data_IF_060960063130
#
_entry.id   IF_060960063130
#
_cell.length_a   1.000
_cell.length_b   1.000
_cell.length_c   1.000
_cell.angle_alpha   90.00
_cell.angle_beta   90.00
_cell.angle_gamma   90.00
#
_symmetry.space_group_name_H-M   'P 1'
#
loop_
_entity.id
_entity.type
_entity.pdbx_description
1 polymer ?
#
# COMPACT_ATOMS: atom_id res chain seq x y z
N UNK A 1 11.65 38.28 -47.02
CA UNK A 1 12.58 38.75 -45.86
C UNK A 1 12.05 37.71 -44.73
N UNK A 2 12.16 36.11 -44.47
CA UNK A 2 13.63 35.98 -44.23
C UNK A 2 13.74 36.19 -42.70
N UNK A 3 12.82 35.18 -41.90
CA UNK A 3 12.73 35.32 -40.15
C UNK A 3 12.91 34.35 -39.92
N UNK A 4 13.48 32.83 -40.38
CA UNK A 4 13.07 31.64 -39.72
C UNK A 4 14.75 31.38 -40.29
N UNK A 5 15.54 31.73 -39.51
CA UNK A 5 17.03 31.06 -39.51
C UNK A 5 18.27 31.28 -38.50
N UNK A 6 17.99 31.53 -37.04
CA UNK A 6 18.69 31.92 -36.15
C UNK A 6 18.59 30.97 -34.21
N UNK A 7 17.84 30.40 -34.48
CA UNK A 7 17.92 29.18 -33.37
C UNK A 7 18.62 28.03 -33.10
N UNK A 8 19.06 27.42 -34.05
CA UNK A 8 19.88 26.16 -34.26
C UNK A 8 21.03 26.16 -34.05
N UNK A 9 22.19 27.01 -33.81
CA UNK A 9 23.20 27.07 -33.51
C UNK A 9 23.95 27.63 -32.60
N UNK A 10 23.31 27.92 -31.38
CA UNK A 10 23.80 28.07 -29.93
C UNK A 10 23.75 27.29 -29.04
N UNK A 11 23.62 25.68 -29.19
CA UNK A 11 23.62 24.65 -28.02
C UNK A 11 24.38 23.75 -28.56
N UNK A 12 25.40 23.59 -29.42
CA UNK A 12 26.47 22.73 -30.03
C UNK A 12 27.82 23.00 -29.42
N UNK A 13 27.89 24.13 -28.76
CA UNK A 13 29.31 24.35 -28.55
C UNK A 13 30.32 24.74 -27.35
N UNK A 14 29.71 23.35 -26.53
CA UNK A 14 30.25 23.14 -25.56
C UNK A 14 30.32 21.75 -25.09
N UNK A 15 31.42 21.31 -24.82
CA UNK A 15 31.94 19.54 -24.87
C UNK A 15 32.06 19.07 -26.01
N UNK A 16 33.71 19.44 -26.54
CA UNK A 16 34.70 18.57 -26.58
C UNK A 16 35.35 19.12 -27.29
N UNK A 17 36.89 18.72 -28.25
CA UNK A 17 37.29 17.64 -27.14
C UNK A 17 38.71 17.92 -26.64
N UNK A 18 39.70 17.05 -25.86
CA UNK A 18 41.56 16.77 -26.14
C UNK A 18 42.26 17.09 -25.44
N UNK A 19 42.99 16.67 -24.87
CA UNK A 19 45.10 17.12 -23.88
C UNK A 19 44.99 18.04 -22.82
N UNK A 20 44.97 17.41 -21.84
CA UNK A 20 46.45 16.99 -21.17
C UNK A 20 46.43 15.55 -20.24
N UNK A 21 46.86 14.37 -20.68
CA UNK A 21 47.84 13.69 -20.56
C UNK A 21 48.94 14.53 -19.01
N UNK A 22 48.57 13.48 -18.12
CA UNK A 22 49.70 13.46 -17.42
C UNK A 22 49.42 11.82 -16.36
N UNK A 23 50.22 11.16 -16.56
CA UNK A 23 50.34 9.84 -16.17
C UNK A 23 50.63 10.01 -14.96
N UNK A 24 50.39 9.25 -14.03
CA UNK A 24 50.82 8.72 -12.68
C UNK A 24 50.67 7.05 -12.55
N UNK A 25 51.84 6.19 -12.68
CA UNK A 25 51.65 5.09 -12.35
C UNK A 25 51.96 5.10 -11.03
N UNK A 26 50.52 4.08 -10.33
CA UNK A 26 51.18 3.61 -9.20
C UNK A 26 50.72 2.00 -9.18
N UNK A 27 51.97 1.28 -8.42
CA UNK A 27 52.09 -0.01 -9.21
C UNK A 27 50.31 -1.23 -8.01
N UNK A 28 49.96 -1.63 -9.19
CA UNK A 28 48.69 -2.59 -8.53
C UNK A 28 48.72 -2.98 -7.43
N UNK A 29 48.16 -2.68 -6.50
CA UNK A 29 48.56 -4.05 -5.05
C UNK A 29 47.12 -4.74 -5.27
N UNK A 30 47.88 -6.23 -5.56
CA UNK A 30 47.76 -7.65 -5.08
C UNK A 30 46.89 -7.69 -3.81
N UNK A 31 45.66 -7.30 -3.45
CA UNK A 31 45.36 -7.83 -2.63
C UNK A 31 45.46 -9.40 -2.16
N UNK A 32 45.73 -9.75 -0.67
CA UNK A 32 45.98 -11.14 -0.05
C UNK A 32 45.00 -11.97 0.06
N UNK A 33 45.23 -13.23 -0.61
CA UNK A 33 43.65 -14.43 -1.03
C UNK A 33 43.86 -14.78 0.50
N UNK A 34 42.42 -15.09 1.15
CA UNK A 34 42.53 -14.90 2.51
C UNK A 34 42.68 -16.47 2.72
N UNK A 35 43.82 -16.66 3.86
CA UNK A 35 44.23 -17.71 4.55
C UNK A 35 43.58 -18.35 5.85
N UNK A 36 42.72 -19.06 5.37
CA UNK A 36 42.08 -19.80 6.49
C UNK A 36 42.76 -20.38 7.73
N UNK A 37 42.87 -20.00 8.81
CA UNK A 37 43.65 -20.16 10.02
C UNK A 37 42.77 -21.58 10.43
N UNK A 38 44.06 -22.27 10.36
CA UNK A 38 43.75 -24.14 11.12
C UNK A 38 43.55 -24.02 12.55
N UNK A 39 42.01 -23.93 12.55
CA UNK A 39 41.48 -24.60 13.88
C UNK A 39 42.63 -25.98 14.93
N UNK A 40 43.18 -25.15 15.80
CA UNK A 40 43.36 -25.84 16.31
C UNK A 40 42.59 -27.52 17.08
N UNK A 41 42.49 -28.51 17.07
CA UNK A 41 41.63 -29.14 18.02
C UNK A 41 41.35 -29.36 19.33
N UNK A 42 39.83 -28.60 19.40
CA UNK A 42 39.97 -28.54 21.30
C UNK A 42 39.59 -29.87 21.54
N UNK A 43 39.95 -30.34 22.51
CA UNK A 43 39.35 -31.50 23.42
C UNK A 43 38.08 -31.62 23.50
N UNK A 44 37.33 -33.02 23.62
CA UNK A 44 36.14 -33.33 23.58
C UNK A 44 35.25 -32.42 24.82
N UNK A 45 34.07 -31.83 24.69
CA UNK A 45 33.46 -31.09 24.91
C UNK A 45 32.47 -32.10 25.76
N UNK A 46 32.41 -31.76 26.63
CA UNK A 46 30.98 -32.75 27.53
C UNK A 46 29.63 -32.43 27.65
N UNK A 47 28.55 -33.16 26.78
CA UNK A 47 27.70 -32.62 26.32
C UNK A 47 26.40 -33.20 27.27
N UNK A 48 26.48 -32.96 28.42
CA UNK A 48 25.30 -32.90 29.79
C UNK A 48 24.25 -31.99 29.63
N UNK A 49 23.17 -31.81 29.98
CA UNK A 49 22.15 -31.24 29.88
C UNK A 49 22.37 -30.07 31.06
N UNK A 50 23.31 -30.77 32.40
CA UNK A 50 23.47 -30.19 33.09
C UNK A 50 24.73 -28.70 33.37
N UNK A 51 25.54 -29.51 32.27
CA UNK A 51 26.78 -28.24 32.00
C UNK A 51 26.58 -27.37 31.18
N UNK A 52 25.37 -27.58 30.78
CA UNK A 52 24.99 -25.81 30.09
C UNK A 52 24.00 -25.04 31.12
N UNK A 53 23.33 -25.41 31.83
CA UNK A 53 22.90 -24.73 32.70
C UNK A 53 23.49 -23.69 33.83
N UNK A 54 24.65 -23.88 34.06
CA UNK A 54 25.87 -23.46 34.41
C UNK A 54 26.46 -22.46 34.25
N UNK A 55 25.71 -22.10 32.52
CA UNK A 55 26.45 -20.77 32.21
C UNK A 55 25.69 -19.70 32.01
N UNK A 56 24.54 -19.72 31.79
CA UNK A 56 23.61 -18.85 32.61
C UNK A 56 23.80 -17.70 33.51
N UNK A 57 24.86 -17.68 34.28
CA UNK A 57 24.89 -16.36 35.72
C UNK A 57 24.54 -15.04 35.06
N UNK A 58 22.94 -15.46 34.73
CA UNK A 58 21.98 -13.87 34.94
C UNK A 58 22.34 -12.56 35.88
N UNK A 59 23.46 -11.50 35.85
CA UNK A 59 23.81 -10.50 36.27
C UNK A 59 22.62 -9.96 36.46
N UNK A 60 21.68 -9.66 36.78
CA UNK A 60 20.56 -8.59 37.41
C UNK A 60 21.25 -7.47 37.78
N UNK A 61 21.18 -6.47 37.20
CA UNK A 61 21.66 -5.25 37.47
C UNK A 61 21.28 -4.66 38.65
N UNK A 62 21.91 -4.13 39.74
CA UNK A 62 21.73 -3.42 40.55
C UNK A 62 21.16 -1.68 40.52
N UNK A 63 19.65 -1.74 41.38
CA UNK A 63 19.18 -0.03 41.21
C UNK A 63 19.94 0.65 41.38
N UNK A 64 21.25 1.26 40.97
CA UNK A 64 22.10 2.35 40.75
C UNK A 64 22.69 2.92 39.80
N UNK A 65 23.20 2.02 38.87
CA UNK A 65 23.93 2.42 37.84
C UNK A 65 23.56 3.29 36.41
N UNK A 66 23.76 5.25 37.00
CA UNK A 66 23.78 5.55 35.52
C UNK A 66 23.91 4.88 34.26
N UNK A 67 23.74 4.24 33.43
CA UNK A 67 24.07 4.24 31.78
C UNK A 67 23.86 5.33 31.28
N UNK A 68 25.87 4.97 31.06
CA UNK A 68 26.54 5.84 29.91
C UNK A 68 26.11 6.09 28.43
N UNK A 69 25.46 7.17 28.62
CA UNK A 69 24.63 7.93 26.60
C UNK A 69 25.35 7.14 26.38
N UNK A 70 27.09 7.15 26.01
CA UNK A 70 27.97 6.62 25.10
C UNK A 70 27.61 5.09 24.40
N UNK A 71 26.98 4.19 25.84
CA UNK A 71 26.78 2.76 24.66
C UNK A 71 25.16 2.71 24.33
N UNK A 72 24.54 3.78 24.27
CA UNK A 72 23.38 3.57 23.29
C UNK A 72 24.01 3.55 21.63
N UNK A 73 22.97 2.11 21.08
CA UNK A 73 23.33 2.43 19.95
C UNK A 73 22.86 3.75 19.29
N UNK A 74 23.68 3.65 17.85
CA UNK A 74 23.56 4.85 17.34
C UNK A 74 22.00 4.84 16.79
N UNK A 75 21.61 6.19 17.25
CA UNK A 75 20.39 6.44 16.37
C UNK A 75 20.08 6.06 15.17
N UNK A 76 18.73 5.62 14.85
CA UNK A 76 18.51 5.78 13.41
C UNK A 76 19.17 6.43 12.32
N UNK A 77 19.64 6.60 11.20
CA UNK A 77 19.87 7.74 9.97
C UNK A 77 19.09 8.59 10.42
N UNK A 78 19.28 9.66 10.16
CA UNK A 78 18.43 11.15 10.27
C UNK A 78 17.05 10.61 9.24
N UNK A 79 15.99 11.01 9.67
CA UNK A 79 14.93 10.93 8.24
C UNK A 79 15.38 11.86 7.15
N UNK A 80 14.75 10.91 5.93
CA UNK A 80 15.49 11.82 4.76
C UNK A 80 15.16 12.90 4.84
N UNK A 81 15.76 13.87 4.17
CA UNK A 81 15.76 15.41 4.27
C UNK A 81 14.78 15.57 3.36
N UNK A 82 13.42 16.44 3.44
CA UNK A 82 12.45 15.80 2.69
C UNK A 82 12.84 17.03 1.31
N UNK A 83 12.88 16.47 0.27
CA UNK A 83 13.13 17.30 -0.79
C UNK A 83 11.63 18.17 -1.46
N UNK A 84 10.56 17.91 -0.76
CA UNK A 84 9.21 18.23 -1.31
C UNK A 84 8.36 19.23 0.03
N UNK A 85 9.42 19.44 1.11
CA UNK A 85 8.86 20.46 2.02
C UNK A 85 9.78 21.39 2.27
N UNK A 86 10.72 21.85 1.31
CA UNK A 86 11.15 22.94 1.36
C UNK A 86 10.47 24.41 0.95
N UNK A 87 9.91 24.63 2.01
CA UNK A 87 10.17 26.02 2.65
C UNK A 87 9.28 27.30 1.66
N UNK A 88 7.61 26.33 1.58
CA UNK A 88 6.44 27.61 1.73
C UNK A 88 5.54 26.30 1.10
N UNK A 89 4.44 26.15 2.24
CA UNK A 89 3.23 25.74 1.74
C UNK A 89 2.87 24.86 1.00
N UNK A 90 3.50 24.71 0.22
CA UNK A 90 2.64 23.92 -1.17
C UNK A 90 3.07 22.49 -1.30
N UNK A 91 2.82 22.12 -0.03
CA UNK A 91 2.65 20.41 -0.61
C UNK A 91 2.14 19.41 -2.12
N UNK A 92 2.64 18.39 -2.39
CA UNK A 92 2.30 17.64 -3.30
C UNK A 92 1.04 17.46 -2.87
N UNK A 93 0.84 16.81 -1.55
CA UNK A 93 -0.44 16.45 -1.13
C UNK A 93 -1.83 17.48 -1.07
N UNK A 94 -1.61 18.94 -0.95
CA UNK A 94 -2.29 19.77 -0.99
C UNK A 94 -2.53 20.15 -2.71
N UNK A 95 -1.80 19.79 -3.44
CA UNK A 95 -1.68 20.21 -4.94
C UNK A 95 -2.19 19.08 -5.28
N UNK A 96 -2.36 17.55 -4.49
CA UNK A 96 -3.76 16.81 -5.47
C UNK A 96 -4.59 16.97 -4.55
N UNK A 97 -5.03 17.04 -3.38
CA UNK A 97 -6.39 17.39 -2.50
C UNK A 97 -7.13 18.64 -3.09
N UNK A 98 -7.11 19.72 -3.43
CA UNK A 98 -7.43 20.80 -3.87
C UNK A 98 -7.27 20.60 -5.88
N UNK A 99 -6.35 19.63 -6.46
CA UNK A 99 -7.20 19.31 -7.65
C UNK A 99 -8.14 18.36 -7.79
N UNK A 100 -8.49 17.14 -6.90
CA UNK A 100 -9.10 16.60 -6.68
C UNK A 100 -10.65 16.78 -6.14
N UNK A 101 -10.68 18.04 -5.50
CA UNK A 101 -11.94 18.60 -5.15
C UNK A 101 -12.03 20.02 -4.97
N UNK A 102 -11.77 21.30 -6.01
CA UNK A 102 -11.71 22.27 -6.41
C UNK A 102 -13.05 22.87 -5.31
N UNK A 103 -14.09 22.44 -5.27
CA UNK A 103 -15.29 23.32 -4.98
C UNK A 103 -15.97 22.50 -3.87
N UNK A 104 -15.50 21.77 -3.13
CA UNK A 104 -15.98 20.79 -2.08
C UNK A 104 -15.23 21.99 -0.49
N UNK A 105 -16.05 22.83 0.15
CA UNK A 105 -15.42 23.35 1.58
C UNK A 105 -15.20 22.51 2.39
N UNK A 106 -15.31 21.37 2.49
CA UNK A 106 -14.91 19.93 3.65
C UNK A 106 -14.27 18.87 2.81
N UNK A 107 -13.14 19.20 2.77
CA UNK A 107 -11.87 18.14 2.52
C UNK A 107 -12.41 16.80 3.64
N UNK A 108 -12.94 15.89 3.21
CA UNK A 108 -12.58 14.45 4.19
C UNK A 108 -11.37 13.87 3.23
N UNK A 109 -10.69 13.52 4.43
CA UNK A 109 -9.73 12.33 4.26
C UNK A 109 -9.52 11.53 5.90
N UNK A 110 -9.86 9.70 5.20
CA UNK A 110 -9.59 8.90 6.43
C UNK A 110 -8.11 9.04 6.81
N UNK A 111 -7.13 9.70 6.48
CA UNK A 111 -6.12 9.71 7.28
C UNK A 111 -5.78 10.54 8.00
N UNK A 112 -6.37 11.43 8.34
CA UNK A 112 -6.59 12.72 9.26
C UNK A 112 -5.81 12.42 10.85
N UNK A 113 -7.09 11.01 10.88
CA UNK A 113 -6.85 10.89 12.10
C UNK A 113 -6.18 9.45 12.38
N UNK A 114 -5.03 9.35 11.82
CA UNK A 114 -3.68 8.26 12.43
C UNK A 114 -2.69 9.07 12.84
N UNK A 115 -2.45 8.98 13.85
CA UNK A 115 -1.02 9.53 14.67
C UNK A 115 -0.10 8.43 15.01
N UNK A 116 0.89 8.34 14.41
CA UNK A 116 2.06 7.11 14.94
C UNK A 116 2.78 7.95 15.95
N UNK A 117 2.36 7.81 17.52
CA UNK A 117 3.30 7.97 18.40
C UNK A 117 4.09 6.28 19.11
N UNK A 118 5.44 6.95 19.87
CA UNK A 118 6.19 5.64 19.80
C UNK A 118 5.54 4.76 20.92
N UNK A 119 6.19 3.49 20.59
CA UNK A 119 5.15 2.61 21.79
C UNK A 119 5.16 2.75 23.17
N UNK A 120 5.92 3.64 23.60
CA UNK A 120 5.97 4.02 25.22
C UNK A 120 5.04 4.70 25.37
N UNK A 121 4.42 5.36 24.68
CA UNK A 121 3.07 6.31 24.32
C UNK A 121 1.83 5.64 23.82
N UNK A 122 2.30 4.94 22.55
CA UNK A 122 1.30 4.65 22.16
C UNK A 122 -0.13 3.28 23.02
N UNK A 123 0.68 2.66 24.07
CA UNK A 123 0.38 1.85 24.81
C UNK A 123 -0.75 3.20 25.84
N UNK A 124 -0.24 3.81 25.97
CA UNK A 124 -0.56 4.35 27.31
C UNK A 124 -1.94 5.79 26.52
N UNK A 125 -1.61 6.06 25.63
CA UNK A 125 -2.99 7.06 24.58
C UNK A 125 -4.32 5.69 24.17
N UNK A 126 -3.76 4.54 23.96
CA UNK A 126 -4.62 3.90 23.59
C UNK A 126 -5.63 3.02 24.45
N UNK A 127 -5.25 2.91 25.85
CA UNK A 127 -5.85 2.82 27.03
C UNK A 127 -6.95 3.61 27.14
N UNK A 128 -6.80 5.17 27.15
CA UNK A 128 -7.78 6.41 27.07
C UNK A 128 -8.72 6.61 26.02
N UNK A 129 -8.82 6.18 25.12
CA UNK A 129 -9.21 6.26 23.97
C UNK A 129 -10.51 4.99 24.28
N UNK A 130 -12.10 5.73 23.48
CA UNK A 130 -12.77 5.09 24.07
C UNK A 130 -13.50 4.43 22.66
N UNK A 131 -13.66 3.50 22.23
CA UNK A 131 -13.35 2.92 20.91
C UNK A 131 -15.15 3.03 20.54
N UNK A 132 -16.59 3.29 21.27
CA UNK A 132 -17.44 3.41 21.45
C UNK A 132 -17.68 4.84 21.20
N UNK A 133 -17.26 5.69 21.87
CA UNK A 133 -17.26 7.34 20.99
C UNK A 133 -16.52 7.38 19.95
N UNK A 134 -15.43 6.97 19.59
CA UNK A 134 -15.11 7.36 17.84
C UNK A 134 -16.27 6.45 17.70
N UNK A 135 -16.22 5.15 16.97
CA UNK A 135 -17.21 4.49 16.22
C UNK A 135 -18.34 5.62 16.17
N UNK A 136 -18.98 5.86 17.40
CA UNK A 136 -20.37 7.08 17.14
C UNK A 136 -19.80 7.76 16.47
N UNK A 137 -18.79 8.58 16.48
CA UNK A 137 -17.94 10.13 16.08
C UNK A 137 -17.90 9.64 14.27
N UNK A 138 -17.27 8.19 13.98
CA UNK A 138 -17.10 7.96 12.11
C UNK A 138 -18.40 7.53 11.95
N UNK A 139 -19.61 6.97 12.78
CA UNK A 139 -21.56 7.00 12.39
C UNK A 139 -21.88 8.35 11.90
N UNK A 140 -21.02 9.53 12.86
CA UNK A 140 -21.92 10.97 12.50
C UNK A 140 -21.44 11.48 10.91
N UNK A 141 -19.65 11.10 10.99
CA UNK A 141 -19.13 11.17 9.79
C UNK A 141 -19.89 10.68 8.58
N UNK A 142 -20.16 9.16 8.66
CA UNK A 142 -20.62 8.70 7.66
C UNK A 142 -21.93 9.17 7.35
N UNK A 143 -22.71 9.51 8.15
CA UNK A 143 -23.65 10.04 8.01
C UNK A 143 -23.61 11.41 7.15
N UNK A 144 -23.21 12.43 7.61
CA UNK A 144 -22.26 13.50 6.61
C UNK A 144 -22.12 13.32 5.08
N UNK A 145 -21.13 11.74 4.75
CA UNK A 145 -20.82 12.12 3.96
C UNK A 145 -22.17 11.05 2.89
N UNK A 146 -23.10 10.48 3.36
CA UNK A 146 -24.20 10.07 2.72
C UNK A 146 -24.70 10.88 2.13
N UNK A 147 -25.61 12.28 3.10
CA UNK A 147 -25.40 13.71 2.88
C UNK A 147 -25.06 14.39 1.86
N UNK A 148 -23.96 13.89 1.54
CA UNK A 148 -22.98 14.75 0.51
C UNK A 148 -23.02 13.56 -1.09
N UNK A 149 -23.96 12.66 -0.71
CA UNK A 149 -23.80 11.86 -2.01
C UNK A 149 -22.56 10.66 -2.49
N UNK A 150 -22.25 10.26 -1.34
CA UNK A 150 -21.21 9.19 -1.06
C UNK A 150 -22.18 8.22 -1.32
N UNK A 151 -21.56 6.70 -1.96
CA UNK A 151 -21.85 5.55 -1.75
C UNK A 151 -21.80 4.98 -0.87
N UNK A 152 -22.74 4.10 -0.64
CA UNK A 152 -22.33 3.24 0.99
C UNK A 152 -21.16 2.38 0.51
N UNK A 153 -20.61 2.01 -0.38
CA UNK A 153 -19.74 1.05 -0.70
C UNK A 153 -18.59 1.88 -0.35
N UNK A 154 -18.21 3.25 -0.69
CA UNK A 154 -17.19 3.98 -0.43
C UNK A 154 -17.05 4.86 0.55
N UNK A 155 -18.44 5.03 1.82
CA UNK A 155 -18.24 5.26 3.02
C UNK A 155 -17.84 4.35 3.84
N UNK A 156 -18.06 3.15 3.50
CA UNK A 156 -17.87 1.36 4.47
C UNK A 156 -16.01 1.82 4.37
N UNK A 157 -15.65 2.04 3.27
CA UNK A 157 -14.58 1.63 3.09
C UNK A 157 -13.59 3.00 4.07
N UNK A 158 -14.12 4.33 3.52
CA UNK A 158 -13.83 5.33 4.64
C UNK A 158 -13.77 5.23 6.12
N UNK A 159 -14.93 4.67 6.27
CA UNK A 159 -15.09 4.44 8.17
C UNK A 159 -14.04 3.21 8.31
N UNK A 160 -14.14 1.63 7.37
CA UNK A 160 -12.83 0.82 7.87
C UNK A 160 -11.27 1.84 7.79
N UNK A 161 -10.71 2.01 7.00
CA UNK A 161 -10.06 2.92 6.96
C UNK A 161 -9.63 3.97 8.36
N UNK A 162 -10.79 4.90 8.46
CA UNK A 162 -10.80 5.45 9.68
C UNK A 162 -10.25 4.67 10.91
N UNK A 163 -10.60 3.40 11.04
CA UNK A 163 -10.66 2.23 12.21
C UNK A 163 -9.45 1.61 12.25
N UNK A 164 -8.59 1.48 11.19
CA UNK A 164 -7.36 0.69 10.73
C UNK A 164 -6.34 1.27 12.05
N UNK A 165 -6.12 0.22 12.84
CA UNK A 165 -5.25 0.65 14.32
C UNK A 165 -6.06 0.67 15.27
N UNK A 166 -7.83 0.99 15.06
CA UNK A 166 -8.68 0.75 16.43
C UNK A 166 -9.24 -0.54 16.71
N UNK A 167 -9.56 -1.35 15.83
CA UNK A 167 -9.82 -1.95 15.40
C UNK A 167 -9.55 -3.48 15.46
N UNK A 168 -9.45 -4.64 15.73
CA UNK A 168 -8.85 -6.11 15.23
C UNK A 168 -9.21 -6.41 13.85
N UNK A 169 -8.03 -6.49 13.58
CA UNK A 169 -8.28 -6.66 12.17
C UNK A 169 -7.95 -7.92 11.28
N UNK A 170 -6.96 -8.75 11.79
CA UNK A 170 -6.44 -10.68 11.74
C UNK A 170 -6.95 -11.49 12.78
N UNK A 171 -6.36 -12.80 11.94
CA UNK A 171 -6.74 -13.97 13.19
C UNK A 171 -5.97 -13.91 14.28
N UNK A 172 -6.20 -14.36 15.38
CA UNK A 172 -5.44 -14.92 16.53
C UNK A 172 -4.43 -15.88 16.14
N UNK A 173 -4.57 -16.96 15.09
CA UNK A 173 -3.61 -17.62 14.82
C UNK A 173 -2.07 -16.92 14.12
N UNK A 174 -2.25 -15.46 13.65
CA UNK A 174 -0.99 -14.76 13.11
C UNK A 174 -0.44 -13.82 14.20
N UNK A 175 -0.49 -14.06 14.86
CA UNK A 175 0.10 -13.07 16.30
C UNK A 175 1.50 -13.78 16.41
N UNK A 176 1.96 -14.71 16.00
CA UNK A 176 3.07 -15.27 16.03
C UNK A 176 4.48 -14.74 14.50
N UNK A 177 3.45 -14.82 13.85
CA UNK A 177 4.02 -14.74 12.20
C UNK A 177 4.34 -13.31 12.36
N UNK A 178 3.25 -12.58 12.93
CA UNK A 178 3.77 -10.94 13.05
C UNK A 178 4.12 -10.25 14.57
N UNK A 179 5.05 -10.88 15.37
CA UNK A 179 5.55 -10.27 16.69
C UNK A 179 5.42 -9.04 16.90
N UNK A 180 5.87 -8.10 15.63
CA UNK A 180 6.13 -6.79 15.69
C UNK A 180 4.92 -5.66 15.59
N UNK A 181 3.98 -6.68 15.50
CA UNK A 181 2.57 -5.97 15.51
C UNK A 181 2.05 -5.74 16.68
N UNK A 182 1.15 -4.61 17.05
CA UNK A 182 0.33 -4.76 18.60
C UNK A 182 -0.78 -5.97 18.70
N UNK A 183 -0.79 -6.70 19.87
CA UNK A 183 -1.92 -7.90 20.05
C UNK A 183 -3.02 -7.77 19.82
N UNK A 184 -3.99 -6.33 20.00
CA UNK A 184 -4.69 -6.02 19.74
C UNK A 184 -5.32 -5.66 18.32
N UNK A 185 -4.46 -6.03 17.56
CA UNK A 185 -4.84 -6.29 16.08
C UNK A 185 -5.53 -7.27 15.81
N UNK A 186 -5.31 -8.19 16.92
CA UNK A 186 -5.46 -9.87 16.60
C UNK A 186 -6.72 -10.17 17.61
N UNK A 187 -7.84 -10.94 17.05
CA UNK A 187 -9.16 -11.39 17.21
C UNK A 187 -9.48 -13.27 17.22
N UNK A 188 -9.95 -13.68 17.91
CA UNK A 188 -10.38 -15.03 17.91
C UNK A 188 -11.38 -15.57 17.01
N UNK A 189 -12.02 -14.00 17.36
CA UNK A 189 -13.78 -13.86 16.36
C UNK A 189 -13.33 -13.80 15.12
N UNK A 190 -13.41 -14.88 14.21
CA UNK A 190 -12.94 -14.48 12.45
C UNK A 190 -13.50 -13.41 11.75
N UNK A 191 -15.33 -13.49 11.97
CA UNK A 191 -16.08 -12.28 11.86
C UNK A 191 -15.74 -10.69 11.88
N UNK A 192 -14.66 -10.80 13.10
CA UNK A 192 -13.98 -9.25 13.67
C UNK A 192 -12.69 -9.02 12.65
N UNK A 193 -12.22 -10.41 12.24
CA UNK A 193 -11.13 -10.01 10.92
C UNK A 193 -11.24 -9.94 9.82
N UNK A 194 -10.59 -8.92 9.35
CA UNK A 194 -11.14 -7.98 8.24
C UNK A 194 -10.22 -8.68 7.36
N UNK A 195 -9.20 -8.33 7.30
CA UNK A 195 -8.15 -9.22 6.67
C UNK A 195 -7.32 -10.46 7.37
N UNK A 196 -8.34 -11.40 6.48
CA UNK A 196 -8.02 -12.63 6.08
C UNK A 196 -8.24 -13.74 5.00
N UNK A 197 -7.93 -14.84 5.04
CA UNK A 197 -8.23 -15.62 3.52
C UNK A 197 -9.88 -15.92 3.11
N UNK A 198 -10.25 -15.58 2.18
CA UNK A 198 -11.43 -15.83 1.87
C UNK A 198 -12.02 -17.00 2.18
N UNK A 199 -10.87 -18.14 2.03
CA UNK A 199 -11.63 -19.55 1.91
C UNK A 199 -10.98 -20.17 3.24
N UNK A 200 -11.81 -20.91 3.90
CA UNK A 200 -11.35 -21.23 5.15
C UNK A 200 -10.67 -22.67 4.60
N UNK A 201 -9.49 -22.52 5.45
CA UNK A 201 -8.42 -23.72 4.23
C UNK A 201 -6.76 -22.51 5.24
N UNK A 202 -6.60 -24.16 6.76
CA UNK A 202 -4.74 -23.70 6.83
C UNK A 202 -3.86 -23.68 5.67
N UNK A 203 -3.46 -23.65 4.24
CA UNK A 203 -2.88 -23.60 3.00
C UNK A 203 -3.17 -21.96 3.05
N UNK A 204 -4.53 -21.79 2.75
CA UNK A 204 -4.70 -20.30 2.34
C UNK A 204 -4.00 -19.40 3.44
N UNK A 205 -4.52 -19.47 4.80
CA UNK A 205 -3.33 -18.73 5.94
C UNK A 205 -2.01 -18.33 5.24
N UNK A 206 -1.69 -19.87 5.13
CA UNK A 206 0.18 -19.29 4.75
C UNK A 206 0.48 -18.48 3.85
N UNK A 207 -0.66 -18.48 2.53
CA UNK A 207 -0.73 -17.86 1.45
C UNK A 207 -1.33 -16.12 2.01
N UNK A 208 -1.96 -16.10 3.04
CA UNK A 208 -2.52 -14.76 3.04
C UNK A 208 -0.97 -14.01 3.75
N UNK A 209 -0.63 -14.38 4.98
CA UNK A 209 0.13 -14.40 5.63
C UNK A 209 1.45 -14.14 4.91
N UNK A 210 1.99 -14.37 3.84
CA UNK A 210 3.62 -14.49 2.81
C UNK A 210 2.52 -13.19 2.04
N UNK A 211 1.25 -13.02 1.83
CA UNK A 211 1.41 -11.89 0.66
C UNK A 211 1.23 -10.53 1.66
N UNK A 212 0.73 -10.56 2.59
CA UNK A 212 0.89 -9.46 3.77
C UNK A 212 2.17 -8.89 4.42
N UNK A 213 3.00 -10.12 4.28
CA UNK A 213 4.74 -9.81 4.28
C UNK A 213 5.09 -9.13 3.06
N UNK A 214 5.06 -10.00 2.21
CA UNK A 214 5.99 -9.20 1.22
C UNK A 214 5.06 -7.46 1.31
N UNK A 215 3.87 -6.72 1.41
CA UNK A 215 3.32 -6.26 1.26
C UNK A 215 3.83 -4.67 2.55
N UNK A 216 4.03 -5.34 3.92
CA UNK A 216 4.72 -4.99 4.41
C UNK A 216 6.22 -3.94 3.83
N UNK A 217 6.93 -4.93 2.48
CA UNK A 217 8.00 -4.19 1.99
C UNK A 217 7.72 -3.22 1.24
N UNK A 218 6.65 -2.24 0.64
CA UNK A 218 6.25 -1.70 0.17
C UNK A 218 7.07 0.14 0.43
N UNK A 219 6.38 0.11 1.91
CA UNK A 219 7.00 1.57 2.51
C UNK A 219 8.97 1.42 2.20
N UNK A 220 9.36 0.44 2.94
CA UNK A 220 10.90 0.47 2.61
C UNK A 220 11.71 0.52 1.40
N UNK A 221 10.87 -0.62 0.39
CA UNK A 221 11.08 -0.13 -0.78
C UNK A 221 10.79 1.11 -2.12
N UNK A 222 9.88 2.14 -1.37
CA UNK A 222 9.55 2.99 -2.03
C UNK A 222 10.59 4.12 -1.58
N UNK A 223 11.01 4.37 -0.32
CA UNK A 223 12.29 5.37 0.04
C UNK A 223 13.59 4.54 -0.30
N UNK A 224 13.60 3.50 -0.36
CA UNK A 224 14.92 2.91 -0.58
C UNK A 224 15.19 3.39 -2.50
N UNK A 225 14.20 3.46 -3.16
CA UNK A 225 14.15 3.60 -4.56
C UNK A 225 14.09 5.10 -4.44
N UNK A 226 13.61 6.24 -3.66
CA UNK A 226 14.15 7.64 -3.95
C UNK A 226 15.45 7.86 -3.50
N UNK A 227 15.97 7.33 -2.15
CA UNK A 227 17.58 7.10 -1.85
C UNK A 227 18.39 6.89 -2.71
N UNK A 228 18.29 5.86 -3.34
CA UNK A 228 19.00 5.31 -4.56
C UNK A 228 18.94 5.99 -6.19
N UNK A 229 17.58 7.22 -6.36
CA UNK A 229 17.22 7.75 -7.15
C UNK A 229 17.18 6.90 -8.28
N UNK A 230 16.09 6.12 -8.02
CA UNK A 230 16.03 4.75 -9.66
C UNK A 230 15.54 5.37 -10.40
N UNK A 231 16.00 4.92 -11.68
CA UNK A 231 15.51 5.44 -13.02
C UNK A 231 14.33 4.71 -13.38
N UNK A 232 14.29 3.60 -13.32
CA UNK A 232 13.37 2.40 -13.46
C UNK A 232 12.08 2.22 -12.51
N UNK A 233 12.97 1.45 -11.62
CA UNK A 233 12.46 1.20 -10.19
C UNK A 233 11.68 2.24 -9.31
N UNK A 234 10.88 2.89 -9.94
CA UNK A 234 10.43 4.46 -8.68
C UNK A 234 9.84 4.11 -7.88
N UNK A 235 9.46 5.10 -6.76
CA UNK A 235 8.41 4.77 -5.34
C UNK A 235 7.44 4.43 -6.39
N UNK A 236 6.53 5.28 -6.91
CA UNK A 236 5.16 4.89 -8.29
C UNK A 236 5.01 3.68 -8.32
N UNK A 237 6.43 3.56 -9.10
CA UNK A 237 6.62 2.19 -9.92
C UNK A 237 6.44 0.94 -8.36
N UNK A 238 7.02 1.13 -7.01
CA UNK A 238 6.51 0.30 -6.07
C UNK A 238 5.49 -0.35 -6.11
N UNK A 239 4.66 1.17 -5.94
CA UNK A 239 3.30 1.12 -5.12
C UNK A 239 2.38 0.77 -6.07
N UNK A 240 1.95 0.38 -7.67
CA UNK A 240 1.71 -0.10 -8.18
C UNK A 240 1.95 -1.32 -8.41
N UNK A 241 3.18 -1.83 -8.54
CA UNK A 241 3.67 -3.54 -8.19
C UNK A 241 2.81 -4.36 -7.18
N UNK A 242 2.79 -3.57 -5.95
CA UNK A 242 2.72 -3.94 -4.78
C UNK A 242 1.17 -4.07 -4.71
N UNK A 243 0.23 -3.18 -4.96
CA UNK A 243 -1.20 -3.11 -5.10
C UNK A 243 -1.64 -4.11 -5.91
N UNK A 244 -0.75 -4.47 -7.59
CA UNK A 244 -1.29 -5.42 -8.50
C UNK A 244 -0.92 -6.64 -8.10
N UNK A 245 0.35 -7.01 -7.31
CA UNK A 245 0.53 -8.42 -6.57
C UNK A 245 -0.57 -8.76 -5.57
N UNK A 246 -0.93 -7.67 -4.51
CA UNK A 246 -1.66 -8.14 -3.47
C UNK A 246 -3.09 -8.32 -4.14
N UNK A 247 -3.46 -7.81 -4.91
CA UNK A 247 -5.17 -8.24 -5.64
C UNK A 247 -5.00 -9.16 -6.32
N UNK A 248 -3.91 -9.46 -6.87
CA UNK A 248 -3.64 -10.84 -7.70
C UNK A 248 -3.49 -11.53 -6.61
N UNK A 249 -2.80 -11.70 -5.90
CA UNK A 249 -3.58 -12.82 -4.42
C UNK A 249 -4.54 -12.65 -4.05
N UNK A 250 -5.34 -11.66 -3.91
CA UNK A 250 -6.67 -11.56 -3.17
C UNK A 250 -7.67 -11.95 -4.13
N UNK A 251 -7.65 -11.78 -5.16
CA UNK A 251 -8.55 -11.92 -6.26
C UNK A 251 -8.25 -13.77 -7.22
N UNK A 252 -7.12 -14.39 -6.53
CA UNK A 252 -6.96 -15.46 -6.42
C UNK A 252 -8.04 -16.31 -5.32
N UNK A 253 -7.41 -16.48 -4.10
CA UNK A 253 -7.96 -16.58 -2.73
C UNK A 253 -9.20 -16.41 -2.80
N UNK A 254 -9.56 -15.68 -3.48
CA UNK A 254 -11.38 -15.42 -3.53
C UNK A 254 -12.07 -16.93 -4.26
N UNK A 255 -11.03 -17.23 -5.38
CA UNK A 255 -11.27 -17.97 -6.32
C UNK A 255 -12.11 -17.47 -7.92
N UNK A 256 -12.12 -15.86 -7.23
CA UNK A 256 -12.48 -15.26 -8.68
C UNK A 256 -11.63 -14.99 -9.98
N UNK A 257 -10.11 -14.96 -9.72
CA UNK A 257 -9.70 -14.76 -10.89
C UNK A 257 -9.92 -15.04 -12.59
N UNK A 258 -10.71 -16.53 -12.36
CA UNK A 258 -11.75 -17.10 -13.89
C UNK A 258 -12.31 -16.33 -14.07
N UNK A 259 -13.17 -15.68 -13.22
CA UNK A 259 -14.95 -15.35 -13.25
C UNK A 259 -14.36 -14.10 -13.53
N UNK A 260 -13.36 -13.14 -13.10
CA UNK A 260 -13.34 -11.67 -13.28
C UNK A 260 -12.09 -11.14 -14.37
N UNK A 261 -11.41 -12.17 -14.48
CA UNK A 261 -10.35 -11.88 -15.22
C UNK A 261 -9.89 -10.38 -15.65
N UNK A 262 -11.67 -10.06 -16.63
CA UNK A 262 -11.24 -8.86 -17.80
C UNK A 262 -12.25 -7.72 -17.05
N UNK A 263 -12.44 -7.81 -15.51
CA UNK A 263 -13.35 -6.36 -15.23
C UNK A 263 -12.54 -6.80 -13.25
N UNK A 264 -12.14 -5.18 -13.06
CA UNK A 264 -12.00 -5.11 -11.58
C UNK A 264 -12.88 -4.08 -11.20
N UNK A 265 -12.76 -3.90 -9.86
CA UNK A 265 -13.44 -2.56 -9.12
C UNK A 265 -12.09 -1.12 -9.25
N UNK A 266 -11.58 -1.53 -9.43
CA UNK A 266 -10.13 -0.14 -9.58
C UNK A 266 -9.15 -0.51 -10.42
N UNK A 267 -8.56 0.56 -10.58
CA UNK A 267 -7.34 1.46 -11.51
C UNK A 267 -6.24 1.99 -10.97
N UNK A 268 -5.08 1.71 -11.67
CA UNK A 268 -4.09 2.37 -10.73
C UNK A 268 -3.35 2.94 -11.84
N UNK A 269 -2.74 4.14 -11.26
CA UNK A 269 -1.83 5.14 -12.42
C UNK A 269 -1.02 5.60 -11.58
N UNK A 270 -0.06 6.09 -12.27
CA UNK A 270 1.14 6.22 -11.31
C UNK A 270 1.71 8.09 -12.34
N UNK A 271 1.64 8.74 -11.99
CA UNK A 271 2.23 10.30 -12.02
C UNK A 271 3.94 10.53 -11.69
N UNK A 272 4.34 11.27 -12.50
CA UNK A 272 6.12 11.65 -12.13
C UNK A 272 5.58 12.91 -11.77
N UNK A 273 6.58 13.25 -10.83
CA UNK A 273 6.52 14.62 -9.89
C UNK A 273 6.43 15.98 -10.64
N UNK A 274 6.93 16.13 -12.34
CA UNK A 274 6.40 17.25 -12.51
C UNK A 274 4.98 16.60 -13.35
N UNK A 275 4.33 15.56 -13.65
CA UNK A 275 2.96 15.86 -13.71
C UNK A 275 2.19 16.18 -13.01
N UNK A 276 0.88 17.44 -13.60
CA UNK A 276 -0.03 17.90 -12.60
C UNK A 276 -1.24 17.22 -11.82
N UNK A 277 -1.61 17.27 -10.83
CA UNK A 277 -2.31 16.76 -10.21
C UNK A 277 -3.68 16.77 -11.05
N UNK A 278 -4.20 18.03 -11.66
CA UNK A 278 -5.49 17.91 -12.72
C UNK A 278 -4.66 16.85 -14.07
N UNK A 279 -3.98 16.32 -14.53
CA UNK A 279 -3.49 15.93 -15.88
C UNK A 279 -4.21 14.33 -15.27
N UNK A 280 -3.63 13.59 -13.49
CA UNK A 280 -3.85 12.68 -13.25
C UNK A 280 -5.63 12.76 -12.96
N UNK A 281 -5.60 13.82 -12.30
CA UNK A 281 -7.00 13.66 -12.16
C UNK A 281 -8.06 13.25 -13.49
N UNK A 282 -8.03 14.11 -14.26
CA UNK A 282 -8.18 13.62 -15.59
C UNK A 282 -8.46 12.27 -16.30
N UNK A 283 -7.05 11.70 -15.98
CA UNK A 283 -6.23 10.21 -16.80
C UNK A 283 -7.21 9.35 -15.71
N UNK A 284 -7.28 9.48 -14.40
CA UNK A 284 -8.32 8.92 -13.90
C UNK A 284 -9.89 8.63 -14.14
N UNK A 285 -10.28 9.68 -14.07
CA UNK A 285 -11.99 9.98 -14.52
C UNK A 285 -11.66 9.32 -15.83
N UNK A 286 -10.71 9.39 -17.13
CA UNK A 286 -11.07 8.46 -18.26
C UNK A 286 -11.40 7.52 -17.99
N UNK A 287 -10.51 6.53 -17.06
CA UNK A 287 -10.18 5.24 -17.26
C UNK A 287 -11.12 4.17 -16.30
N UNK A 288 -11.83 4.97 -15.15
CA UNK A 288 -13.05 4.97 -14.65
C UNK A 288 -13.88 4.86 -15.62
N UNK A 289 -14.29 5.79 -16.09
CA UNK A 289 -15.36 6.12 -17.00
C UNK A 289 -15.54 5.06 -18.18
N UNK A 290 -14.46 4.50 -18.66
CA UNK A 290 -14.38 3.23 -19.55
C UNK A 290 -14.70 2.11 -18.83
N UNK A 291 -14.38 1.61 -17.59
CA UNK A 291 -14.70 0.67 -16.36
C UNK A 291 -15.60 0.76 -16.31
N UNK A 292 -16.62 2.27 -16.24
CA UNK A 292 -18.02 1.59 -15.89
C UNK A 292 -18.79 1.55 -16.70
N UNK A 293 -18.17 2.03 -18.20
CA UNK A 293 -18.80 1.53 -19.44
C UNK A 293 -18.90 -0.40 -19.62
N UNK A 294 -17.49 -0.83 -19.34
CA UNK A 294 -17.22 -2.08 -18.94
C UNK A 294 -18.27 -2.80 -18.01
N UNK A 295 -18.50 -2.44 -16.77
CA UNK A 295 -19.56 -3.03 -15.86
C UNK A 295 -20.88 -2.43 -16.33
N UNK A 296 -21.33 -1.92 -17.18
CA UNK A 296 -22.34 -1.80 -17.57
C UNK A 296 -22.93 -2.53 -18.26
N UNK A 297 -22.19 -2.96 -19.45
CA UNK A 297 -21.88 -4.06 -20.33
C UNK A 297 -22.21 -5.46 -20.10
N UNK A 298 -21.49 -5.71 -18.87
CA UNK A 298 -21.35 -6.99 -18.31
C UNK A 298 -22.83 -7.41 -17.45
N UNK A 299 -23.40 -5.98 -16.58
CA UNK A 299 -24.24 -6.21 -15.89
C UNK A 299 -25.91 -6.18 -17.29
N UNK A 300 -25.53 -5.36 -18.20
CA UNK A 300 -26.88 -5.74 -19.28
C UNK A 300 -26.95 -6.87 -19.94
N UNK A 301 -25.65 -7.57 -20.38
CA UNK A 301 -25.67 -9.18 -20.27
C UNK A 301 -26.21 -10.17 -19.36
N UNK A 302 -25.83 -9.81 -18.46
CA UNK A 302 -26.20 -11.05 -16.85
C UNK A 302 -27.69 -11.00 -16.86
N UNK A 303 -28.10 -9.44 -17.26
CA UNK A 303 -29.66 -8.96 -17.37
C UNK A 303 -30.66 -9.61 -18.20
N UNK A 304 -30.10 -10.18 -19.22
CA UNK A 304 -30.66 -10.64 -20.65
C UNK A 304 -30.42 -11.75 -20.47
N UNK A 305 -29.57 -12.82 -19.91
CA UNK A 305 -29.53 -14.01 -19.43
C UNK A 305 -30.14 -14.55 -18.24
N UNK A 306 -30.35 -13.83 -16.92
CA UNK A 306 -31.54 -13.96 -16.02
C UNK A 306 -32.63 -13.14 -16.27
N UNK A 307 -33.37 -13.12 -17.25
CA UNK A 307 -34.46 -12.88 -17.57
C UNK A 307 -35.79 -13.23 -17.47
N UNK A 308 -35.63 -14.28 -16.56
CA UNK A 308 -37.07 -14.93 -15.89
C UNK A 308 -36.75 -14.93 -14.59
N UNK A 309 -36.10 -14.70 -13.91
CA UNK A 309 -35.85 -14.82 -12.03
C UNK A 309 -36.40 -13.47 -12.09
N UNK A 310 -37.57 -13.06 -11.15
CA UNK A 310 -37.76 -11.84 -10.33
C UNK A 310 -36.81 -11.30 -9.40
N UNK A 311 -35.21 -11.07 -9.57
CA UNK A 311 -34.67 -10.83 -8.56
C UNK A 311 -33.95 -9.49 -8.83
N UNK A 312 -34.28 -8.72 -8.25
CA UNK A 312 -33.65 -7.50 -8.12
C UNK A 312 -32.08 -7.01 -8.20
N UNK A 313 -31.78 -7.01 -9.87
CA UNK A 313 -30.26 -7.07 -10.00
C UNK A 313 -29.54 -5.49 -9.05
N UNK A 314 -28.84 -6.47 -8.76
CA UNK A 314 -27.85 -5.18 -7.84
C UNK A 314 -27.68 -3.67 -8.63
N UNK A 315 -27.55 -2.44 -8.48
CA UNK A 315 -27.16 -1.39 -8.50
C UNK A 315 -25.54 -1.41 -9.33
N UNK A 316 -25.35 -0.67 -10.26
CA UNK A 316 -23.71 -1.00 -10.65
C UNK A 316 -23.11 -0.22 -9.15
N UNK A 317 -21.53 -1.45 -9.28
CA UNK A 317 -20.75 -0.66 -8.18
C UNK A 317 -20.21 -0.02 -8.33
N UNK A 318 -19.89 0.61 -6.73
CA UNK A 318 -19.01 1.52 -7.23
C UNK A 318 -17.20 1.62 -7.68
N UNK A 319 -16.82 2.10 -8.20
CA UNK A 319 -15.35 2.23 -8.80
C UNK A 319 -14.37 2.64 -7.67
N UNK A 320 -12.89 1.78 -7.94
CA UNK A 320 -12.25 2.70 -7.02
C UNK A 320 -10.83 3.05 -7.71
N UNK A 321 -10.14 4.03 -7.63
CA UNK A 321 -8.71 4.19 -7.87
C UNK A 321 -7.90 4.67 -7.00
N UNK A 322 -6.53 4.29 -7.74
CA UNK A 322 -4.91 4.72 -7.05
C UNK A 322 -4.17 5.25 -7.99
N UNK A 323 -4.21 6.55 -7.17
CA UNK A 323 -3.53 7.65 -7.84
C UNK A 323 -1.92 7.57 -6.85
N UNK A 324 -0.99 7.12 -8.02
CA UNK A 324 0.31 7.09 -7.34
C UNK A 324 1.28 8.46 -7.62
N UNK A 325 1.68 9.54 -7.09
CA UNK A 325 2.84 10.15 -7.38
C UNK A 325 3.97 9.92 -6.58
N UNK A 326 4.87 9.78 -7.23
CA UNK A 326 6.43 9.92 -5.93
C UNK A 326 6.19 8.65 -5.18
N UNK A 327 6.05 9.18 -3.10
CA UNK A 327 5.77 8.04 -2.90
C UNK A 327 4.70 8.38 -2.12
N UNK A 328 3.47 9.32 -2.90
CA UNK A 328 2.36 9.62 -2.07
C UNK A 328 1.40 8.73 -3.09
N UNK A 329 0.26 8.09 -2.17
CA UNK A 329 -0.65 7.61 -2.62
C UNK A 329 -1.96 8.09 -2.04
N UNK A 330 -3.03 8.44 -3.60
CA UNK A 330 -4.43 8.55 -2.71
C UNK A 330 -5.33 7.57 -3.27
N UNK A 331 -6.60 7.14 -2.42
CA UNK A 331 -7.26 6.20 -2.85
C UNK A 331 -8.87 7.32 -3.24
N UNK A 332 -9.44 6.89 -4.61
CA UNK A 332 -10.46 7.45 -4.78
C UNK A 332 -11.60 6.83 -5.36
N UNK A 333 -12.67 7.36 -5.07
CA UNK A 333 -14.06 6.91 -5.26
C UNK A 333 -14.44 7.57 -6.47
N UNK A 334 -15.26 6.85 -7.10
CA UNK A 334 -15.86 6.97 -8.31
C UNK A 334 -17.84 6.22 -8.41
N UNK A 335 -18.40 6.90 -8.74
CA UNK A 335 -19.79 6.42 -8.58
C UNK A 335 -20.52 6.52 -10.09
N UNK A 336 -20.52 5.53 -10.62
CA UNK A 336 -21.10 5.47 -12.29
C UNK A 336 -22.35 6.00 -12.34
N UNK A 337 -23.34 5.91 -11.33
CA UNK A 337 -24.57 6.14 -11.73
C UNK A 337 -24.72 7.89 -11.33
N UNK A 338 -23.68 8.82 -10.59
CA UNK A 338 -24.29 10.55 -10.47
C UNK A 338 -24.31 10.78 -11.38
N UNK A 339 -24.98 11.65 -11.70
CA UNK A 339 -25.26 12.80 -13.34
C UNK A 339 -23.96 13.27 -13.55
N UNK A 340 -22.80 13.72 -12.71
CA UNK A 340 -21.62 14.29 -12.91
C UNK A 340 -20.70 13.30 -12.50
N UNK A 341 -19.97 12.90 -13.45
CA UNK A 341 -18.56 11.96 -13.26
C UNK A 341 -17.48 12.64 -12.51
N UNK A 342 -17.74 12.84 -10.91
CA UNK A 342 -16.83 13.58 -10.06
C UNK A 342 -16.06 12.23 -9.43
N UNK A 343 -14.82 12.34 -9.18
CA UNK A 343 -13.97 11.61 -8.21
C UNK A 343 -14.17 12.22 -6.81
N UNK A 344 -14.15 11.20 -5.67
CA UNK A 344 -13.80 11.96 -4.11
C UNK A 344 -12.57 10.84 -3.67
N UNK A 345 -11.72 11.98 -3.34
CA UNK A 345 -10.59 11.54 -2.34
C UNK A 345 -11.12 10.77 -0.99
N UNK A 346 -11.04 9.58 -1.22
CA UNK A 346 -11.32 8.09 0.00
C UNK A 346 -10.06 8.76 0.96
N UNK A 347 -9.02 8.55 0.46
CA UNK A 347 -7.64 9.03 1.33
C UNK A 347 -6.29 9.09 0.88
N UNK A 348 -5.46 10.14 1.78
CA UNK A 348 -4.13 10.33 0.88
C UNK A 348 -3.09 9.30 1.99
N UNK A 349 -2.32 8.70 1.28
CA UNK A 349 -0.91 8.16 2.31
C UNK A 349 0.31 8.73 1.48
N UNK A 350 1.13 8.63 2.88
CA UNK A 350 2.80 9.24 2.29
C UNK A 350 3.67 8.14 2.27
N UNK A 351 4.17 7.26 1.78
CA UNK A 351 5.54 6.03 2.52
C UNK A 351 6.52 6.58 2.74
N UNK A 352 7.23 7.92 2.05
CA UNK A 352 8.14 8.79 2.58
C UNK A 352 8.86 8.80 4.34
N UNK A 353 7.13 8.31 4.94
CA UNK A 353 6.99 8.88 6.16
C UNK A 353 7.55 7.81 6.93
N UNK A 354 8.59 7.87 7.54
CA UNK A 354 8.95 7.10 8.58
C UNK A 354 7.98 6.98 9.64
N UNK A 355 7.59 5.33 10.06
CA UNK A 355 7.07 4.79 11.08
C UNK A 355 5.93 4.49 10.42
N UNK A 356 4.92 5.45 9.11
CA UNK A 356 3.92 4.84 8.97
C UNK A 356 3.72 3.90 8.28
N UNK A 357 4.57 3.26 7.62
CA UNK A 357 4.82 1.63 6.80
C UNK A 357 3.77 0.95 7.17
N UNK A 358 3.74 0.20 8.38
CA UNK A 358 2.64 -0.24 8.50
C UNK A 358 1.17 -0.07 8.72
N UNK A 359 0.97 1.30 9.01
CA UNK A 359 -0.43 1.74 8.84
C UNK A 359 -0.75 1.73 7.56
N UNK A 360 0.16 2.81 6.52
CA UNK A 360 -0.08 2.53 5.43
C UNK A 360 -0.43 1.27 4.08
N UNK A 361 0.63 0.45 4.71
CA UNK A 361 0.24 -1.04 3.77
C UNK A 361 -1.06 -1.44 4.70
N UNK A 362 -1.49 -1.56 5.88
CA UNK A 362 -2.60 -2.14 6.15
C UNK A 362 -3.94 -1.33 5.50
N UNK A 363 -3.87 0.58 5.04
CA UNK A 363 -4.50 0.99 4.12
C UNK A 363 -4.35 0.37 2.75
N UNK A 364 -3.86 -0.11 2.12
CA UNK A 364 -3.24 -1.20 1.10
C UNK A 364 -4.49 -2.31 0.99
N UNK A 365 -3.76 -3.23 2.36
CA UNK A 365 -4.47 -4.08 2.60
C UNK A 365 -6.03 -4.37 2.78
N UNK A 366 -6.97 -3.09 3.58
CA UNK A 366 -8.09 -2.91 3.68
C UNK A 366 -8.80 -2.58 2.35
N UNK A 367 -8.47 -2.04 1.61
CA UNK A 367 -8.43 -1.47 0.02
C UNK A 367 -8.87 -2.40 -0.95
N UNK A 368 -7.40 -3.58 -0.89
CA UNK A 368 -7.43 -4.30 -1.41
C UNK A 368 -8.81 -6.02 -1.27
N UNK A 369 -8.72 -6.03 -0.06
CA UNK A 369 -9.73 -7.02 0.41
C UNK A 369 -11.09 -6.10 0.15
N UNK A 370 -10.98 -5.24 0.61
CA UNK A 370 -12.87 -4.08 0.40
C UNK A 370 -12.90 -4.89 -1.41
N UNK A 371 -12.01 -4.40 -2.24
CA UNK A 371 -12.51 -5.12 -3.38
C UNK A 371 -12.95 -6.17 -3.48
N UNK A 372 -11.93 -6.93 -3.53
CA UNK A 372 -12.29 -8.42 -2.84
C UNK A 372 -13.32 -8.91 -2.65
N UNK A 373 -13.96 -8.82 -1.73
CA UNK A 373 -15.20 -8.73 -0.75
C UNK A 373 -16.37 -8.51 -1.59
N UNK A 374 -16.44 -7.58 -2.01
CA UNK A 374 -16.98 -7.09 -3.32
C UNK A 374 -17.35 -7.64 -4.29
N UNK A 375 -16.73 -7.69 -4.89
CA UNK A 375 -16.45 -8.71 -6.07
C UNK A 375 -16.99 -10.27 -5.55
N UNK A 376 -17.26 -10.90 -4.98
CA UNK A 376 -17.50 -12.11 -3.76
C UNK A 376 -19.16 -11.55 -3.94
N UNK A 377 -19.36 -10.99 -3.38
CA UNK A 377 -20.96 -10.03 -3.72
C UNK A 377 -21.75 -9.87 -4.86
N UNK A 378 -20.72 -9.66 -5.56
CA UNK A 378 -21.13 -9.10 -6.59
C UNK A 378 -21.30 -10.24 -7.72
N UNK A 379 -21.56 -11.48 -7.76
CA UNK A 379 -21.40 -12.69 -8.32
C UNK A 379 -22.34 -13.05 -9.03
N UNK A 380 -22.64 -12.37 -9.79
CA UNK A 380 -24.29 -12.21 -10.76
C UNK A 380 -24.03 -12.60 -12.14
N UNK A 381 -22.50 -12.67 -12.23
CA UNK A 381 -22.17 -12.72 -13.99
C UNK A 381 -22.35 -14.53 -14.03
N UNK A 382 -22.95 -14.82 -14.82
CA UNK A 382 -22.54 -16.36 -15.11
C UNK A 382 -21.18 -16.88 -15.66
N UNK A 383 -20.68 -17.89 -14.90
CA UNK A 383 -19.35 -18.33 -15.36
C UNK A 383 -19.34 -18.71 -17.18
N UNK A 384 -18.65 -17.80 -17.64
CA UNK A 384 -17.84 -17.82 -18.47
C UNK A 384 -17.59 -19.19 -19.04
N UNK A 385 -18.68 -20.24 -19.42
CA UNK A 385 -17.99 -22.05 -19.90
C UNK A 385 -17.08 -21.35 -21.11
N UNK A 386 -15.58 -21.95 -20.42
CA UNK A 386 -15.00 -22.21 -21.45
C UNK A 386 -15.38 -22.99 -22.97
N UNK A 387 -15.43 -21.62 -23.85
CA UNK A 387 -16.03 -22.57 -25.58
C UNK A 387 -14.93 -23.27 -26.04
N UNK A 388 -15.17 -24.94 -25.20
CA UNK A 388 -14.56 -26.13 -25.75
C UNK A 388 -14.77 -25.73 -27.46
N UNK A 389 -13.77 -25.65 -27.63
CA UNK A 389 -13.41 -25.56 -29.25
C UNK A 389 -13.35 -27.24 -29.42
N UNK A 390 -14.77 -27.73 -30.08
CA UNK A 390 -14.73 -28.64 -29.96
C UNK A 390 -13.94 -29.04 -31.76
N UNK A 391 -12.80 -29.55 -31.32
CA UNK A 391 -11.92 -29.83 -32.72
C UNK A 391 -12.57 -30.88 -33.77
N UNK A 392 -13.02 -30.42 -34.42
CA UNK A 392 -13.87 -31.20 -35.31
C UNK A 392 -13.24 -32.40 -36.08
N UNK A 393 -12.54 -33.00 -35.51
CA UNK A 393 -11.45 -33.72 -35.97
C UNK A 393 -11.20 -35.15 -35.20
N UNK A 394 -11.66 -35.74 -34.24
CA UNK A 394 -11.98 -36.78 -33.48
C UNK A 394 -13.06 -37.63 -33.19
#
# INVERSE_FOLDING_TARGET
>A
MAFLRDVSDRFWNYVSPRKTQQRREKPFKVPPLPTHARREKSLARDMTPESRVRVWDVTTPSPGASVDGAQLPPSPPQSLERPYTDFEGDTIVDDIVEAINPEDEENWDANEDTIVVDESRYVDEQKHIDEEAERARLEAQGKNLRNAGWTEDSVFLFQKLGMRGREPLMPRSWVDDFPALPADLFTTKLDKAYIKPALDSDRSDFHAQKALEELFQLGPRARDAVLTKAPIRTPAYHIRMSIKKYNKWAMKDAGIEPVWRDISLFEVIIGSTETSSNDLQQKMLLKLGRLADLWSEAFALAREVRAGEDDTLPSLPTLYGVIASHTIMAFVSYDPSAETPTLRTVAIFDFGQEGYDVWNTFAVAIFIIHCRNRMMELDLLPEVQPQSESDPDL
#
